data_IF_984628867249
#
_entry.id   IF_984628867249
#
_cell.length_a   1.000
_cell.length_b   1.000
_cell.length_c   1.000
_cell.angle_alpha   90.00
_cell.angle_beta   90.00
_cell.angle_gamma   90.00
#
_symmetry.space_group_name_H-M   'P 1'
#
loop_
_entity.id
_entity.type
_entity.pdbx_description
1 polymer ?
#
# COMPACT_ATOMS: atom_id res chain seq x y z
N UNK A 1 -22.69 7.38 -8.20
CA UNK A 1 -22.56 6.79 -7.00
C UNK A 1 -21.22 6.39 -7.02
N UNK A 2 -20.93 6.87 -5.93
CA UNK A 2 -19.17 6.49 -5.38
C UNK A 2 -19.15 5.28 -4.34
N UNK A 3 -18.10 4.77 -4.37
CA UNK A 3 -17.85 3.72 -2.73
C UNK A 3 -17.30 4.55 -1.80
N UNK A 4 -16.35 5.48 -2.16
CA UNK A 4 -15.40 6.23 -1.09
C UNK A 4 -14.99 7.36 -1.50
N UNK A 5 -14.39 8.20 -0.94
CA UNK A 5 -14.31 9.86 -1.71
C UNK A 5 -12.25 9.57 -1.62
N UNK A 6 -11.76 10.17 -2.23
CA UNK A 6 -9.99 10.74 -2.08
C UNK A 6 -9.80 11.77 -2.22
N UNK A 7 -8.71 11.56 -1.30
CA UNK A 7 -8.00 13.20 -1.29
C UNK A 7 -6.32 13.26 -1.33
N UNK A 8 -6.30 13.98 -1.84
CA UNK A 8 -5.02 14.38 -2.41
C UNK A 8 -4.12 15.54 -1.46
N UNK A 9 -3.99 15.16 -0.15
CA UNK A 9 -4.07 16.33 0.78
C UNK A 9 -2.19 16.68 0.78
N UNK A 10 -1.26 15.92 0.32
CA UNK A 10 -0.24 16.44 0.11
C UNK A 10 0.28 16.17 -0.91
N UNK A 11 1.26 16.87 -1.52
CA UNK A 11 2.00 16.13 -3.05
C UNK A 11 2.64 14.70 -2.80
N UNK A 12 3.68 14.32 -3.46
CA UNK A 12 4.49 13.35 -3.17
C UNK A 12 5.56 13.29 -4.14
N UNK A 13 6.13 12.09 -4.45
CA UNK A 13 8.03 12.35 -5.23
C UNK A 13 7.54 12.94 -5.94
N UNK A 14 6.96 12.94 -7.20
CA UNK A 14 7.02 13.11 -8.88
C UNK A 14 6.50 14.51 -8.61
N UNK A 15 5.63 15.54 -7.76
CA UNK A 15 6.03 16.75 -7.85
C UNK A 15 6.22 17.91 -6.54
N UNK A 16 7.57 17.15 -6.04
CA UNK A 16 8.71 17.60 -5.26
C UNK A 16 9.57 18.59 -5.88
N UNK A 17 9.70 19.72 -5.62
CA UNK A 17 10.38 20.59 -6.24
C UNK A 17 11.82 20.51 -5.62
N UNK A 18 12.25 20.08 -4.50
CA UNK A 18 13.25 20.33 -3.42
C UNK A 18 13.49 18.87 -3.13
N UNK A 19 15.08 18.65 -2.57
CA UNK A 19 15.38 17.27 -1.95
C UNK A 19 14.64 17.52 -0.46
N UNK A 20 14.30 16.57 0.05
CA UNK A 20 13.60 16.66 1.66
C UNK A 20 12.51 17.25 1.80
N UNK A 21 11.56 17.08 0.96
CA UNK A 21 10.07 17.92 0.89
C UNK A 21 9.24 16.93 0.29
N UNK A 22 8.81 15.37 0.20
CA UNK A 22 8.57 15.28 -0.79
C UNK A 22 6.82 15.11 -0.63
N UNK A 23 6.43 15.36 0.35
CA UNK A 23 5.16 15.87 0.68
C UNK A 23 4.30 16.80 1.38
N UNK A 24 4.49 18.06 0.70
CA UNK A 24 4.28 19.55 1.10
C UNK A 24 2.71 19.23 1.18
N UNK A 25 2.28 20.16 1.78
CA UNK A 25 0.79 20.10 1.68
C UNK A 25 -0.15 20.73 0.32
N UNK A 26 -0.66 20.17 -0.22
CA UNK A 26 -1.60 21.24 -0.53
C UNK A 26 -3.16 21.14 -0.70
N UNK A 27 -3.94 20.46 0.27
CA UNK A 27 -5.07 21.01 1.14
C UNK A 27 -4.90 21.49 2.27
N UNK A 28 -5.87 22.63 2.68
CA UNK A 28 -6.17 23.39 3.82
C UNK A 28 -6.97 22.43 5.20
N UNK A 29 -6.12 22.79 6.42
CA UNK A 29 -7.21 21.46 7.01
C UNK A 29 -8.79 21.91 7.79
N UNK A 30 -9.00 22.89 7.35
CA UNK A 30 -10.57 23.70 6.96
C UNK A 30 -10.88 22.54 5.84
N UNK A 31 -10.57 22.66 4.38
CA UNK A 31 -11.19 21.77 3.54
C UNK A 31 -10.89 20.22 3.48
N UNK A 32 -10.16 19.43 4.54
CA UNK A 32 -9.68 18.40 4.56
C UNK A 32 -11.24 18.14 5.72
N UNK A 33 -11.50 18.65 6.51
CA UNK A 33 -12.38 18.73 7.53
C UNK A 33 -13.85 18.84 6.99
N UNK A 34 -13.94 20.07 6.04
CA UNK A 34 -15.49 20.37 5.37
C UNK A 34 -15.81 18.97 4.08
N UNK A 35 -14.27 18.48 4.07
CA UNK A 35 -14.92 16.95 2.64
C UNK A 35 -15.14 15.87 3.76
N UNK A 36 -14.64 15.76 4.56
CA UNK A 36 -14.95 14.21 5.79
C UNK A 36 -16.16 15.07 6.52
N UNK A 37 -16.76 15.86 6.81
CA UNK A 37 -17.91 15.89 7.89
C UNK A 37 -19.51 16.05 6.58
N UNK A 38 -18.87 16.32 4.93
CA UNK A 38 -19.56 15.93 4.07
C UNK A 38 -20.08 14.94 3.93
N UNK A 39 -18.68 13.98 3.87
CA UNK A 39 -18.53 12.49 2.94
C UNK A 39 -18.91 11.93 4.43
N UNK A 40 -18.87 11.60 5.73
CA UNK A 40 -19.39 10.89 6.78
C UNK A 40 -20.84 11.35 6.73
N UNK A 41 -21.67 12.72 6.33
CA UNK A 41 -22.60 13.20 6.83
C UNK A 41 -23.40 12.24 5.37
N UNK A 42 -22.89 11.57 4.49
CA UNK A 42 -23.47 11.20 3.27
C UNK A 42 -23.20 9.11 3.36
N UNK A 43 -22.58 8.83 4.52
CA UNK A 43 -22.41 7.82 4.50
C UNK A 43 -21.06 7.07 3.57
N UNK A 44 -20.36 8.15 3.35
CA UNK A 44 -18.44 7.57 2.80
C UNK A 44 -17.37 7.77 3.61
N UNK A 45 -16.55 6.57 3.64
CA UNK A 45 -15.56 6.41 3.93
C UNK A 45 -14.32 7.70 3.08
N UNK A 46 -13.61 8.54 3.81
CA UNK A 46 -12.72 9.31 3.05
C UNK A 46 -11.21 8.86 3.45
N UNK A 47 -10.16 7.95 2.32
CA UNK A 47 -8.95 7.67 1.96
C UNK A 47 -8.38 9.11 1.66
N UNK A 48 -6.81 9.39 2.05
CA UNK A 48 -6.27 10.47 1.93
C UNK A 48 -4.50 9.71 1.61
N UNK A 49 -4.28 10.21 0.13
CA UNK A 49 -2.71 10.28 -0.25
C UNK A 49 -1.99 11.38 0.30
N UNK A 50 -1.00 10.83 1.25
CA UNK A 50 0.29 11.54 2.31
C UNK A 50 1.32 10.78 2.28
N UNK A 51 2.19 11.87 2.46
CA UNK A 51 3.84 11.42 2.27
C UNK A 51 4.80 12.38 2.91
N UNK A 52 3.75 12.99 4.15
CA UNK A 52 4.77 13.98 5.02
C UNK A 52 3.95 13.76 6.58
N UNK A 53 4.67 13.50 7.84
CA UNK A 53 3.83 13.37 9.19
C UNK A 53 2.94 14.77 9.13
N UNK A 54 3.36 16.07 8.78
CA UNK A 54 2.32 17.11 8.68
C UNK A 54 1.37 17.00 8.24
N UNK A 55 1.41 16.30 6.96
CA UNK A 55 -0.25 15.60 6.50
C UNK A 55 -0.81 14.78 6.78
N UNK A 56 0.22 13.60 7.30
CA UNK A 56 -0.71 12.27 8.32
C UNK A 56 -1.17 13.01 9.56
N UNK A 57 -0.87 14.03 10.32
CA UNK A 57 -1.65 14.74 11.43
C UNK A 57 -2.79 15.65 10.90
N UNK A 58 -2.58 16.54 9.73
CA UNK A 58 -4.04 17.36 8.85
C UNK A 58 -4.94 16.24 8.15
N UNK A 59 -4.31 14.78 8.21
CA UNK A 59 -5.40 14.20 7.58
C UNK A 59 -6.37 13.58 8.94
N UNK A 60 -5.60 12.84 9.79
CA UNK A 60 -6.48 12.13 10.91
C UNK A 60 -6.91 13.39 11.90
N UNK A 61 -6.57 14.21 11.94
CA UNK A 61 -7.41 15.62 12.62
C UNK A 61 -8.16 16.05 12.46
N UNK A 62 -9.14 15.82 11.10
CA UNK A 62 -9.97 16.35 9.98
C UNK A 62 -10.40 15.14 10.03
N UNK A 63 -10.30 14.29 10.42
CA UNK A 63 -11.00 12.92 10.11
C UNK A 63 -11.50 11.87 9.11
N UNK A 64 -10.04 11.85 8.55
CA UNK A 64 -9.90 10.90 7.34
C UNK A 64 -9.98 9.40 7.89
N UNK A 65 -10.34 8.66 6.93
CA UNK A 65 -10.73 7.07 7.48
C UNK A 65 -9.64 6.21 7.17
N UNK A 66 -8.76 6.42 6.21
CA UNK A 66 -7.63 5.98 5.86
C UNK A 66 -5.98 6.59 5.38
N UNK A 67 -5.12 6.72 6.03
CA UNK A 67 -4.36 7.09 4.92
C UNK A 67 -3.37 6.34 4.19
N UNK A 68 -3.10 6.67 2.92
CA UNK A 68 -2.86 6.06 2.27
C UNK A 68 -1.22 6.16 2.02
N UNK A 69 -0.36 5.67 1.86
CA UNK A 69 1.45 5.17 1.90
C UNK A 69 2.09 6.04 3.40
N UNK A 70 1.39 6.63 3.99
CA UNK A 70 1.94 7.26 5.41
C UNK A 70 3.46 7.61 5.15
N UNK A 71 3.96 8.30 6.31
CA UNK A 71 5.17 8.59 6.79
C UNK A 71 5.57 8.50 7.86
N UNK A 72 6.85 8.52 8.31
CA UNK A 72 7.36 8.32 9.51
C UNK A 72 7.10 8.71 10.90
N UNK A 73 6.37 8.37 11.61
CA UNK A 73 5.27 8.72 12.57
C UNK A 73 6.14 9.13 13.88
N UNK A 74 5.94 9.44 14.60
CA UNK A 74 6.44 9.78 15.96
C UNK A 74 4.80 9.65 16.56
N UNK A 75 4.51 10.00 18.17
CA UNK A 75 3.81 9.55 19.25
C UNK A 75 2.57 9.79 19.10
N UNK A 76 2.68 11.29 18.65
CA UNK A 76 1.49 12.22 18.56
C UNK A 76 0.59 11.59 17.19
N UNK A 77 1.48 11.25 15.92
CA UNK A 77 0.90 10.50 15.12
C UNK A 77 0.38 9.23 15.03
N UNK A 78 0.81 8.32 16.23
CA UNK A 78 0.60 7.12 16.30
C UNK A 78 -1.00 7.43 17.81
N UNK A 79 -1.04 8.18 18.52
CA UNK A 79 -1.95 8.52 19.03
C UNK A 79 -3.48 8.89 17.91
N UNK A 80 -3.12 10.01 17.22
CA UNK A 80 -3.93 10.32 16.16
C UNK A 80 -4.71 9.20 15.46
N UNK A 81 -4.06 7.95 15.08
CA UNK A 81 -4.30 6.97 14.31
C UNK A 81 -5.45 5.87 15.10
N UNK A 82 -5.51 5.53 16.65
CA UNK A 82 -6.02 4.96 17.19
C UNK A 82 -7.25 5.99 17.79
N UNK A 83 -6.95 6.99 17.70
CA UNK A 83 -8.32 8.28 17.78
C UNK A 83 -9.81 7.93 17.22
N UNK A 84 -9.07 7.97 15.93
CA UNK A 84 -9.79 8.08 14.76
C UNK A 84 -10.03 6.63 14.53
N UNK A 85 -9.54 5.67 14.89
CA UNK A 85 -9.42 4.32 14.31
C UNK A 85 -9.63 3.88 12.88
N UNK A 86 -8.36 5.02 12.31
CA UNK A 86 -8.16 5.25 11.09
C UNK A 86 -7.02 3.42 10.58
N UNK A 87 -7.19 3.37 8.98
CA UNK A 87 -6.71 2.29 8.81
C UNK A 87 -5.24 3.11 8.34
N UNK A 88 -4.18 2.06 7.85
CA UNK A 88 -3.16 2.65 7.40
C UNK A 88 -2.71 1.84 6.30
N UNK A 89 -3.07 1.66 4.94
CA UNK A 89 -2.69 1.26 3.81
C UNK A 89 -1.37 1.63 3.18
N UNK A 90 -0.51 0.53 3.32
CA UNK A 90 0.69 0.57 2.67
C UNK A 90 0.97 0.21 1.39
N UNK A 91 2.16 1.18 0.85
CA UNK A 91 2.31 0.71 -0.50
C UNK A 91 3.38 0.82 -0.98
N UNK A 92 4.28 -0.15 -0.89
CA UNK A 92 5.50 -0.03 -1.24
C UNK A 92 6.05 0.02 -2.31
N UNK A 93 5.11 -0.51 -3.33
CA UNK A 93 5.40 -0.75 -4.48
C UNK A 93 5.55 0.46 -5.30
N UNK A 94 4.97 1.54 -5.25
CA UNK A 94 5.29 2.75 -5.83
C UNK A 94 6.69 3.77 -5.43
N UNK A 95 7.11 3.67 -4.55
CA UNK A 95 8.05 4.00 -3.81
C UNK A 95 9.31 3.23 -4.28
N UNK A 96 9.49 2.41 -4.25
CA UNK A 96 10.40 0.97 -4.20
C UNK A 96 11.25 1.84 -6.09
N UNK A 97 10.54 1.93 -6.69
CA UNK A 97 11.93 2.44 -8.19
C UNK A 97 12.38 3.58 -8.18
N UNK A 98 11.75 4.76 -7.11
CA UNK A 98 12.35 5.93 -6.84
C UNK A 98 13.54 5.86 -5.56
N UNK A 99 13.41 4.59 -4.98
CA UNK A 99 14.19 4.73 -3.90
C UNK A 99 15.34 3.81 -4.44
N UNK A 100 15.58 2.50 -5.00
CA UNK A 100 16.07 1.53 -5.31
C UNK A 100 17.13 1.20 -6.62
N UNK A 101 16.04 1.84 -7.88
CA UNK A 101 16.68 1.42 -9.49
C UNK A 101 17.94 2.66 -9.18
N UNK A 102 18.37 2.08 -10.00
CA UNK A 102 19.56 2.96 -11.34
C UNK A 102 18.57 4.12 -11.36
N UNK A 103 18.85 5.25 -11.28
CA UNK A 103 18.37 6.40 -12.50
C UNK A 103 18.33 5.98 -13.91
N UNK A 104 19.17 5.63 -14.15
CA UNK A 104 19.43 5.07 -15.74
C UNK A 104 18.12 4.50 -16.14
N UNK A 105 17.55 3.89 -15.10
CA UNK A 105 16.56 2.89 -15.67
C UNK A 105 15.12 3.03 -15.25
N UNK A 106 15.08 4.05 -13.89
CA UNK A 106 13.95 5.00 -13.49
C UNK A 106 13.76 5.84 -14.24
N UNK A 107 14.78 6.76 -15.08
CA UNK A 107 14.65 7.84 -15.51
C UNK A 107 14.09 9.21 -13.99
N UNK A 108 14.50 8.63 -12.78
CA UNK A 108 14.07 9.52 -11.52
C UNK A 108 15.22 10.15 -12.13
N UNK A 109 14.61 12.03 -11.61
CA UNK A 109 15.89 13.12 -11.33
C UNK A 109 16.31 12.67 -9.76
N UNK A 110 17.01 13.51 -9.73
CA UNK A 110 18.21 13.58 -8.63
C UNK A 110 17.15 14.18 -7.34
N UNK A 111 16.05 15.13 -7.62
CA UNK A 111 15.44 15.04 -6.63
C UNK A 111 14.21 14.23 -6.29
N UNK A 112 13.63 13.58 -7.04
CA UNK A 112 12.51 12.45 -7.09
C UNK A 112 13.65 11.35 -6.36
N UNK A 113 14.72 10.78 -6.71
CA UNK A 113 15.51 9.69 -6.50
C UNK A 113 15.67 10.08 -4.58
N UNK A 114 16.32 11.07 -4.23
CA UNK A 114 16.44 11.65 -2.66
C UNK A 114 14.74 11.41 -2.13
N UNK A 115 13.73 11.95 -2.35
CA UNK A 115 12.64 12.29 -1.78
C UNK A 115 12.13 10.88 -1.53
N UNK A 116 12.47 10.13 -3.40
CA UNK A 116 11.96 8.84 -2.95
C UNK A 116 12.40 7.70 -1.48
N UNK A 117 13.47 8.30 -1.83
CA UNK A 117 14.29 7.24 -0.41
C UNK A 117 14.03 7.39 1.05
N UNK A 118 13.03 8.94 1.31
CA UNK A 118 12.57 9.35 2.41
C UNK A 118 10.93 8.49 2.44
N UNK A 119 10.50 8.79 1.44
CA UNK A 119 8.78 7.91 1.37
C UNK A 119 9.25 6.52 1.49
N UNK A 120 9.99 5.79 0.91
CA UNK A 120 10.24 4.77 1.16
C UNK A 120 9.99 4.26 2.63
N UNK A 121 11.55 4.82 3.07
CA UNK A 121 11.61 4.38 4.53
C UNK A 121 10.52 4.70 5.52
N UNK A 122 9.91 6.12 5.27
CA UNK A 122 8.49 6.29 5.63
C UNK A 122 7.53 5.39 6.01
N UNK A 123 7.02 5.24 5.13
CA UNK A 123 6.18 4.02 4.74
C UNK A 123 6.64 2.83 5.25
N UNK A 124 8.04 2.34 5.36
CA UNK A 124 8.27 1.28 6.06
C UNK A 124 7.93 1.52 7.48
N UNK A 125 8.96 2.90 7.96
CA UNK A 125 8.89 3.11 9.70
C UNK A 125 7.28 3.54 9.66
N UNK A 126 6.49 3.61 9.29
CA UNK A 126 5.27 3.86 9.87
C UNK A 126 4.83 2.23 9.58
N UNK A 127 4.44 1.67 8.89
CA UNK A 127 4.21 0.07 8.80
C UNK A 127 4.64 -0.35 9.96
N UNK A 128 5.66 0.00 10.63
CA UNK A 128 6.55 -1.51 11.44
C UNK A 128 5.85 -0.38 12.98
N UNK A 129 5.43 0.74 12.99
CA UNK A 129 4.69 1.54 14.39
C UNK A 129 3.54 1.27 14.31
N UNK A 130 3.26 1.56 13.33
CA UNK A 130 1.63 0.66 13.28
C UNK A 130 0.96 -0.28 13.71
N UNK A 131 1.67 -1.52 13.34
CA UNK A 131 2.06 -2.81 13.89
C UNK A 131 2.04 -3.37 15.25
N UNK A 132 3.33 -2.79 15.54
CA UNK A 132 3.70 -2.09 16.75
C UNK A 132 2.68 -2.03 17.94
N UNK A 133 1.77 -1.07 17.68
CA UNK A 133 0.60 -0.49 17.65
C UNK A 133 -0.58 -0.82 17.94
N UNK A 134 -0.81 -1.92 17.17
CA UNK A 134 -2.75 -2.30 16.76
C UNK A 134 -3.70 -1.68 16.26
N UNK A 135 -2.81 -0.82 15.07
CA UNK A 135 -3.35 0.09 14.30
C UNK A 135 -3.87 -0.76 13.26
N UNK A 136 -4.68 -0.89 12.50
CA UNK A 136 -4.84 -1.91 11.05
C UNK A 136 -4.28 -1.20 9.86
N UNK A 137 -3.54 -2.36 9.40
CA UNK A 137 -2.66 -2.35 8.48
C UNK A 137 -3.68 -2.72 7.13
N UNK A 138 -3.50 -2.56 5.99
CA UNK A 138 -4.12 -2.74 4.46
C UNK A 138 -2.48 -2.82 3.65
N UNK A 139 -2.96 -3.36 2.50
CA UNK A 139 -2.27 -3.52 1.35
C UNK A 139 -2.29 -2.67 0.40
N UNK A 140 -1.80 -1.69 -0.76
CA UNK A 140 -2.33 -1.23 -1.73
C UNK A 140 -1.16 -1.20 -2.84
N UNK A 141 -1.19 -1.37 -3.89
CA UNK A 141 0.17 -1.19 -4.72
C UNK A 141 -0.37 -0.14 -5.97
N UNK A 142 -0.87 0.97 -5.54
CA UNK A 142 -1.34 2.21 -6.22
C UNK A 142 -0.46 1.78 -7.86
N UNK A 143 -1.67 1.22 -8.48
CA UNK A 143 -1.65 0.42 -9.90
C UNK A 143 -1.73 1.86 -10.90
N UNK A 144 -1.03 2.14 -11.75
CA UNK A 144 -0.97 3.41 -12.36
C UNK A 144 -0.01 4.57 -12.19
N UNK A 145 0.75 4.39 -11.17
CA UNK A 145 2.36 4.54 -11.00
C UNK A 145 3.35 3.90 -12.19
N UNK A 146 4.23 4.93 -12.40
CA UNK A 146 5.43 4.12 -13.11
C UNK A 146 5.82 2.74 -12.40
N UNK A 147 6.35 1.82 -13.27
CA UNK A 147 6.50 0.04 -12.72
C UNK A 147 5.72 -0.47 -12.14
N UNK A 148 4.32 -0.15 -11.58
CA UNK A 148 3.11 -0.56 -11.34
C UNK A 148 2.31 -0.69 -12.15
N UNK A 149 2.12 -2.46 -12.34
CA UNK A 149 1.29 -3.23 -13.33
C UNK A 149 0.49 -3.73 -12.21
N UNK A 150 -0.97 -4.31 -13.03
CA UNK A 150 -1.78 -4.39 -12.35
C UNK A 150 -2.05 -6.10 -11.84
N UNK A 151 -1.40 -6.76 -12.99
CA UNK A 151 -1.01 -8.04 -12.52
C UNK A 151 0.25 -8.55 -11.34
N UNK A 152 0.74 -7.40 -10.85
CA UNK A 152 2.05 -7.75 -9.94
C UNK A 152 1.69 -7.73 -8.68
N UNK A 153 0.46 -7.55 -8.28
CA UNK A 153 0.35 -7.12 -6.86
C UNK A 153 0.72 -7.94 -5.86
N UNK A 154 1.08 -9.43 -6.52
CA UNK A 154 1.95 -10.18 -5.13
C UNK A 154 3.69 -9.66 -4.65
N UNK A 155 3.47 -8.80 -5.78
CA UNK A 155 5.23 -8.10 -5.35
C UNK A 155 4.88 -7.55 -3.60
N UNK A 156 3.99 -6.17 -3.77
CA UNK A 156 3.09 -5.96 -2.43
C UNK A 156 3.02 -6.15 -1.24
N UNK A 157 3.14 -7.19 -1.24
CA UNK A 157 3.05 -8.62 0.00
C UNK A 157 4.36 -9.26 -0.20
N UNK A 158 5.11 -9.39 -1.28
CA UNK A 158 6.51 -9.52 -0.51
C UNK A 158 7.55 -8.52 -0.23
N UNK A 159 6.82 -7.10 -0.76
CA UNK A 159 7.73 -5.82 0.06
C UNK A 159 7.29 -6.01 1.10
N UNK A 160 6.32 -6.00 1.83
CA UNK A 160 5.58 -6.14 3.01
C UNK A 160 6.48 -7.33 3.69
N UNK A 161 6.83 -8.27 3.89
CA UNK A 161 7.39 -8.84 4.33
C UNK A 161 8.74 -9.09 4.60
N UNK A 162 9.31 -8.54 3.02
CA UNK A 162 10.69 -8.48 2.96
C UNK A 162 11.48 -6.97 3.86
N UNK A 163 10.61 -5.94 3.51
CA UNK A 163 11.12 -4.47 3.96
C UNK A 163 10.34 -4.13 5.24
N UNK A 164 9.47 -4.56 5.35
CA UNK A 164 8.72 -4.08 6.73
C UNK A 164 9.08 -5.42 8.26
N UNK A 165 9.07 -6.56 7.52
CA UNK A 165 9.02 -7.97 8.23
C UNK A 165 8.05 -8.49 8.99
N UNK A 166 7.14 -8.63 8.30
CA UNK A 166 5.99 -9.59 8.54
C UNK A 166 6.31 -10.79 8.42
N UNK A 167 5.32 -11.49 8.74
CA UNK A 167 4.85 -12.85 8.31
C UNK A 167 4.23 -13.36 6.98
N UNK A 168 4.92 -13.96 6.09
CA UNK A 168 3.64 -14.57 4.98
C UNK A 168 2.04 -14.35 5.32
N UNK A 169 1.57 -14.97 6.55
CA UNK A 169 0.34 -15.08 6.71
C UNK A 169 -0.08 -13.99 7.14
N UNK A 170 0.44 -12.81 7.42
CA UNK A 170 0.47 -11.56 8.21
C UNK A 170 0.24 -10.80 6.80
N UNK A 171 1.21 -10.74 5.79
CA UNK A 171 0.89 -10.13 4.82
C UNK A 171 -0.46 -10.51 3.64
N UNK A 172 -0.87 -12.17 3.71
CA UNK A 172 -1.85 -12.32 3.52
C UNK A 172 -2.66 -11.92 3.86
N UNK A 173 -3.12 -12.10 5.31
CA UNK A 173 -4.18 -11.37 6.17
C UNK A 173 -4.76 -9.71 6.13
N UNK A 174 -3.77 -9.13 5.88
CA UNK A 174 -3.55 -7.96 5.11
C UNK A 174 -4.04 -7.25 3.73
N UNK A 175 -4.00 -8.38 3.21
CA UNK A 175 -4.21 -8.10 1.35
C UNK A 175 -5.40 -8.96 1.31
N UNK A 176 -5.71 -9.49 2.25
CA UNK A 176 -7.49 -9.80 1.97
C UNK A 176 -8.73 -9.58 2.83
N UNK A 177 -8.73 -10.39 4.46
CA UNK A 177 -9.88 -10.18 5.21
C UNK A 177 -9.45 -8.24 5.58
N UNK A 178 -8.65 -8.04 6.10
CA UNK A 178 -8.38 -6.56 6.65
C UNK A 178 -8.52 -5.87 6.00
N UNK A 179 -8.24 -6.16 4.02
CA UNK A 179 -8.35 -4.19 3.15
C UNK A 179 -9.86 -4.63 2.61
N UNK A 180 -10.21 -6.03 2.92
CA UNK A 180 -11.85 -6.11 2.73
C UNK A 180 -12.56 -5.51 3.88
N UNK A 181 -12.54 -5.24 5.41
CA UNK A 181 -13.18 -4.99 6.44
C UNK A 181 -12.73 -3.48 6.25
N UNK A 182 -11.31 -2.52 5.64
CA UNK A 182 -11.36 -1.01 5.45
C UNK A 182 -12.36 -0.93 4.28
N UNK A 183 -12.72 -1.48 2.88
CA UNK A 183 -13.29 -1.39 2.13
C UNK A 183 -14.97 -1.42 2.37
N UNK A 184 -15.25 -1.87 3.96
CA UNK A 184 -16.50 -1.91 4.08
C UNK A 184 -17.26 -3.16 3.75
N UNK A 185 -16.94 -4.01 3.08
CA UNK A 185 -16.78 -5.30 2.12
C UNK A 185 -16.55 -6.59 2.78
N UNK A 186 -16.11 -6.83 3.93
CA UNK A 186 -15.65 -7.75 5.22
C UNK A 186 -16.45 -8.94 5.36
N UNK A 187 -17.93 -8.51 5.73
CA UNK A 187 -18.99 -9.76 5.17
C UNK A 187 -19.22 -10.43 4.23
N UNK A 188 -18.59 -9.58 2.73
CA UNK A 188 -19.12 -10.14 1.52
C UNK A 188 -17.84 -10.94 1.01
N UNK A 189 -16.67 -10.95 1.20
CA UNK A 189 -15.59 -11.28 0.81
C UNK A 189 -14.34 -11.09 1.88
N UNK A 190 -13.50 -11.73 1.25
CA UNK A 190 -11.83 -11.29 1.92
C UNK A 190 -11.38 -12.44 2.44
N UNK A 191 -12.21 -13.48 3.19
CA UNK A 191 -12.06 -14.80 3.51
C UNK A 191 -12.35 -15.77 2.99
N UNK A 192 -12.94 -17.11 3.21
CA UNK A 192 -12.72 -18.58 2.58
C UNK A 192 -14.25 -18.52 3.90
N UNK A 193 -15.44 -18.15 3.86
CA UNK A 193 -16.75 -18.37 5.13
C UNK A 193 -17.73 -18.25 4.54
N UNK A 194 -18.82 -19.64 5.05
CA UNK A 194 -19.71 -20.10 3.84
C UNK A 194 -20.58 -18.53 4.35
N UNK A 195 -21.91 -18.13 3.26
CA UNK A 195 -22.21 -17.28 3.01
C UNK A 195 -21.39 -16.34 2.42
N UNK A 196 -20.61 -15.97 2.66
CA UNK A 196 -19.48 -14.89 1.59
C UNK A 196 -19.58 -15.90 0.29
N UNK A 197 -19.06 -14.45 -0.38
CA UNK A 197 -18.85 -14.39 -2.32
C UNK A 197 -17.62 -15.02 -2.47
N UNK A 198 -17.53 -16.40 -3.08
CA UNK A 198 -16.94 -16.95 -3.91
C UNK A 198 -15.92 -16.32 -4.18
N UNK A 199 -14.37 -15.90 -3.55
CA UNK A 199 -13.89 -14.59 -4.36
C UNK A 199 -12.94 -15.73 -3.81
N UNK A 200 -11.79 -16.59 -4.99
CA UNK A 200 -10.58 -17.59 -4.69
C UNK A 200 -9.73 -17.60 -5.51
N UNK A 201 -8.58 -17.62 -5.19
CA UNK A 201 -7.03 -17.92 -5.88
C UNK A 201 -6.36 -19.15 -5.04
N UNK A 202 -5.89 -19.87 -6.69
CA UNK A 202 -5.55 -21.51 -6.42
C UNK A 202 -4.01 -21.63 -6.74
N UNK A 203 -3.38 -21.26 -6.26
CA UNK A 203 -2.04 -21.63 -6.30
C UNK A 203 -0.89 -23.11 -6.64
N UNK A 204 0.05 -22.87 -6.94
CA UNK A 204 0.45 -24.52 -7.01
C UNK A 204 1.29 -25.10 -5.88
N UNK A 205 2.15 -23.83 -5.08
CA UNK A 205 2.80 -23.86 -3.95
C UNK A 205 2.13 -23.06 -2.43
N UNK A 206 2.39 -23.70 -1.98
CA UNK A 206 1.37 -22.43 -0.64
C UNK A 206 2.06 -21.61 -0.22
N UNK A 207 1.34 -19.88 -0.37
CA UNK A 207 2.03 -18.35 -0.23
C UNK A 207 2.23 -18.56 1.12
N UNK A 208 1.50 -19.24 2.13
CA UNK A 208 2.33 -19.24 3.63
C UNK A 208 3.59 -19.55 3.88
N UNK A 209 4.46 -20.21 2.87
CA UNK A 209 5.41 -20.97 2.94
C UNK A 209 6.50 -20.01 1.64
N UNK A 210 6.30 -19.21 0.82
CA UNK A 210 6.46 -18.24 -0.03
C UNK A 210 5.38 -17.50 -0.53
N UNK A 211 5.89 -15.83 -0.38
CA UNK A 211 4.89 -15.26 -1.19
C UNK A 211 5.04 -15.27 -2.70
N UNK A 212 6.03 -15.60 -2.97
CA UNK A 212 6.19 -15.61 -4.77
C UNK A 212 5.33 -16.94 -5.29
N UNK A 213 5.02 -17.75 -4.55
CA UNK A 213 3.81 -18.54 -5.32
C UNK A 213 2.31 -17.55 -5.50
N UNK A 214 1.97 -16.81 -5.38
CA UNK A 214 1.34 -15.73 -5.48
C UNK A 214 1.41 -15.37 -7.44
N UNK A 215 2.57 -15.23 -7.26
CA UNK A 215 2.87 -14.96 -9.31
C UNK A 215 2.30 -15.35 -10.06
N UNK A 216 2.14 -16.82 -10.21
CA UNK A 216 1.60 -17.97 -10.74
C UNK A 216 0.27 -18.15 -10.05
N UNK A 217 -0.91 -17.56 -10.98
CA UNK A 217 -2.33 -18.42 -10.54
C UNK A 217 -2.93 -19.62 -10.98
N UNK A 218 -3.10 -20.45 -10.71
CA UNK A 218 -3.62 -21.74 -11.68
C UNK A 218 -5.11 -21.55 -11.73
N UNK A 219 -5.86 -20.91 -10.86
CA UNK A 219 -7.45 -20.54 -11.08
C UNK A 219 -7.46 -19.36 -10.31
N UNK A 220 -8.25 -18.63 -11.04
CA UNK A 220 -9.02 -17.62 -10.15
C UNK A 220 -11.18 -17.55 -9.99
N UNK A 221 -11.48 -17.09 -9.13
CA UNK A 221 -12.75 -17.48 -8.67
C UNK A 221 -13.05 -16.15 -8.40
N UNK A 222 -14.36 -15.14 -9.05
CA UNK A 222 -14.54 -14.37 -8.72
C UNK A 222 -16.47 -14.08 -8.87
N UNK A 223 -16.70 -13.89 -7.61
CA UNK A 223 -18.21 -14.03 -7.55
C UNK A 223 -18.57 -15.40 -8.02
N UNK A 224 -18.04 -16.75 -7.66
CA UNK A 224 -18.39 -17.84 -7.98
C UNK A 224 -17.97 -18.35 -9.43
N UNK A 225 -17.51 -16.85 -10.26
CA UNK A 225 -17.32 -17.35 -12.10
C UNK A 225 -15.88 -17.73 -11.65
N UNK A 226 -15.82 -18.95 -12.66
CA UNK A 226 -14.31 -19.35 -12.86
C UNK A 226 -13.45 -19.06 -13.77
N UNK A 227 -12.14 -18.90 -13.30
CA UNK A 227 -10.99 -18.30 -14.58
C UNK A 227 -9.88 -19.76 -14.75
N UNK A 228 -9.76 -20.44 -14.99
CA UNK A 228 -8.59 -21.48 -15.06
C UNK A 228 -7.09 -20.96 -15.94
N UNK A 229 -6.37 -21.10 -15.43
CA UNK A 229 -5.37 -20.80 -15.71
C UNK A 229 -5.27 -19.58 -16.56
N UNK A 230 -5.62 -18.41 -15.77
CA UNK A 230 -5.52 -16.90 -16.54
C UNK A 230 -4.18 -16.59 -17.04
N UNK A 231 -4.72 -16.20 -18.23
CA UNK A 231 -3.51 -15.62 -19.05
C UNK A 231 -3.54 -13.99 -19.35
N UNK A 232 -2.65 -12.96 -18.93
CA UNK A 232 -1.84 -11.73 -19.55
C UNK A 232 -1.26 -11.47 -20.04
N UNK A 233 -1.10 -10.64 -20.54
CA UNK A 233 0.29 -9.83 -21.46
C UNK A 233 1.00 -8.91 -20.31
N UNK A 234 2.43 -9.45 -20.05
CA UNK A 234 3.43 -8.64 -19.38
C UNK A 234 4.18 -7.67 -19.92
N UNK A 235 4.95 -6.85 -19.15
CA UNK A 235 5.87 -5.94 -19.57
C UNK A 235 7.22 -6.41 -19.22
N UNK A 236 8.10 -7.23 -20.18
CA UNK A 236 9.01 -7.94 -20.12
C UNK A 236 10.22 -6.76 -19.22
N UNK A 237 10.22 -5.49 -19.48
CA UNK A 237 11.35 -4.56 -19.04
C UNK A 237 10.60 -4.69 -17.14
N UNK A 238 9.77 -3.97 -17.16
CA UNK A 238 9.22 -3.80 -15.96
C UNK A 238 9.34 -5.43 -15.18
N UNK A 239 9.17 -6.41 -15.59
CA UNK A 239 8.57 -7.69 -15.07
C UNK A 239 10.54 -7.98 -14.59
N UNK A 240 11.60 -7.97 -15.36
CA UNK A 240 12.97 -8.42 -15.74
C UNK A 240 13.15 -7.09 -14.43
N UNK A 241 13.37 -6.01 -14.71
CA UNK A 241 13.73 -5.01 -13.62
C UNK A 241 13.13 -4.94 -11.70
N UNK A 242 11.81 -5.79 -11.74
CA UNK A 242 11.02 -5.51 -10.29
C UNK A 242 11.45 -7.11 -9.66
N UNK A 243 11.89 -8.03 -10.46
CA UNK A 243 12.53 -9.32 -9.93
C UNK A 243 13.85 -9.15 -9.40
N UNK A 244 14.30 -8.09 -9.87
CA UNK A 244 15.95 -8.26 -8.79
C UNK A 244 15.75 -7.56 -7.68
N UNK A 245 14.26 -7.25 -6.86
CA UNK A 245 14.02 -6.88 -5.73
C UNK A 245 13.42 -8.29 -5.42
N UNK A 246 12.52 -9.39 -5.92
CA UNK A 246 11.78 -10.12 -5.31
C UNK A 246 12.41 -11.60 -5.62
N UNK A 247 12.99 -11.63 -6.60
CA UNK A 247 13.56 -12.83 -7.19
C UNK A 247 15.04 -13.62 -7.28
N UNK A 248 15.85 -12.16 -7.07
CA UNK A 248 17.31 -12.60 -7.02
C UNK A 248 18.05 -12.54 -5.29
N UNK A 249 18.12 -13.94 -5.19
CA UNK A 249 19.08 -14.02 -3.42
C UNK A 249 19.96 -12.63 -3.54
N UNK A 250 19.41 -11.69 -3.03
CA UNK A 250 21.17 -11.56 -2.46
C UNK A 250 21.53 -12.46 -1.20
N UNK A 251 22.06 -12.80 -0.95
CA UNK A 251 22.86 -13.13 0.31
C UNK A 251 22.70 -12.41 1.60
N UNK A 252 22.45 -12.37 2.50
CA UNK A 252 22.65 -11.83 3.75
C UNK A 252 24.29 -11.50 3.41
N UNK A 253 24.22 -10.27 3.62
CA UNK A 253 25.95 -9.76 3.90
C UNK A 253 26.37 -10.39 5.12
N UNK A 254 27.48 -10.45 4.84
CA UNK A 254 28.28 -11.64 6.14
C UNK A 254 28.72 -10.37 7.20
N UNK A 255 27.85 -9.45 7.37
CA UNK A 255 28.33 -8.48 8.80
C UNK A 255 27.25 -8.50 9.13
N UNK A 256 26.85 -8.89 10.29
CA UNK A 256 26.16 -8.87 11.29
C UNK A 256 27.17 -9.38 12.65
#
# INVERSE_FOLDING_TARGET
>A
NVDLIKLMITGGVLDAKAKGVPGELKMKPEMVKAVCDKAHALGYNVAAHVESPEGVRVALENGVDSIEHGAKPDDEIIHLFKENNAFLCTTLSPALPYALFDRSVSNASEVEQYNGNIVFEGIKECAKAAIANNIPVVLGNDVGCPWITQYDFWRELYYFHKYVGVSNAFALYTATLNSAVMAGIGNVTGSVEAGKCADLIVTKNNPLDDLRALRNVDLVMARGRLYNNPKFKTKNIVTKELDKFCLLYTSPSPRD
#
